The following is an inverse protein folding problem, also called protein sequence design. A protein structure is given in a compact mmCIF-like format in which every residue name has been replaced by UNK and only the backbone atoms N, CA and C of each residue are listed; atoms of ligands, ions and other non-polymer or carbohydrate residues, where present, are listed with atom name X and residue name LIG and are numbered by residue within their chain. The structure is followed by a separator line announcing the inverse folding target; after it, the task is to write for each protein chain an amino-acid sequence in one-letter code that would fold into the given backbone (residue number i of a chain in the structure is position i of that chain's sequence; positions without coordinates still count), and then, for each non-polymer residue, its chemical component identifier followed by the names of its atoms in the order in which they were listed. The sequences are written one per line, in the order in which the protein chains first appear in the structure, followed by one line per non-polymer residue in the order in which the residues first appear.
data_IF_785939657458
#
_entry.id   IF_785939657458
#
_cell.length_a   1.000
_cell.length_b   1.000
_cell.length_c   1.000
_cell.angle_alpha   90.00
_cell.angle_beta   90.00
_cell.angle_gamma   90.00
#
_symmetry.space_group_name_H-M   'P 1'
#
loop_
_entity.id
_entity.type
_entity.pdbx_description
1 polymer ?
#
# COMPACT_ATOMS: atom_id res chain seq x y z
N UNK A 1 28.50 -16.36 -26.40
CA UNK A 1 27.61 -15.77 -25.29
C UNK A 1 27.42 -14.64 -25.19
N UNK A 2 27.12 -13.92 -24.65
CA UNK A 2 27.16 -12.40 -23.95
C UNK A 2 27.58 -12.05 -23.08
N UNK A 3 28.75 -11.81 -22.76
CA UNK A 3 29.47 -11.61 -20.87
C UNK A 3 28.25 -10.65 -20.54
N UNK A 4 27.88 -11.47 -19.32
CA UNK A 4 27.44 -10.60 -18.08
C UNK A 4 27.66 -9.53 -17.45
N UNK A 5 27.17 -8.82 -17.55
CA UNK A 5 28.13 -7.11 -16.80
C UNK A 5 26.84 -7.27 -15.80
N UNK A 6 27.30 -6.63 -14.28
CA UNK A 6 26.67 -6.62 -13.46
C UNK A 6 25.88 -4.93 -13.50
N UNK A 7 24.82 -4.95 -12.74
CA UNK A 7 24.24 -3.44 -12.78
C UNK A 7 25.03 -2.44 -12.03
N UNK A 8 25.79 -2.51 -11.84
CA UNK A 8 26.42 -1.45 -11.16
C UNK A 8 27.77 -0.81 -11.74
N UNK A 9 28.07 -1.79 -12.76
CA UNK A 9 29.41 -1.44 -13.80
C UNK A 9 28.81 -0.72 -15.11
N UNK A 10 26.89 -1.17 -15.31
CA UNK A 10 26.68 -0.20 -16.17
C UNK A 10 27.13 0.79 -16.56
N UNK A 11 27.02 1.54 -18.18
CA UNK A 11 26.75 2.79 -18.41
C UNK A 11 26.09 3.94 -17.77
N UNK A 12 25.68 4.58 -17.20
CA UNK A 12 24.26 5.43 -17.04
C UNK A 12 23.06 5.23 -18.01
N UNK A 13 23.06 5.31 -19.38
CA UNK A 13 22.62 5.39 -20.43
C UNK A 13 22.32 3.83 -20.26
N UNK A 14 22.67 2.62 -20.29
CA UNK A 14 22.36 1.01 -20.23
C UNK A 14 21.97 0.95 -19.36
N UNK A 15 22.18 1.43 -17.85
CA UNK A 15 20.95 1.63 -16.53
C UNK A 15 19.70 2.25 -16.67
N UNK A 16 19.63 3.22 -17.15
CA UNK A 16 18.14 3.75 -17.94
C UNK A 16 17.22 2.92 -18.73
N UNK A 17 18.39 1.94 -19.60
CA UNK A 17 17.45 1.49 -20.87
C UNK A 17 17.30 0.25 -19.81
N UNK A 18 17.13 -0.52 -18.91
CA UNK A 18 17.09 -1.80 -18.00
C UNK A 18 16.09 -1.24 -17.07
N UNK A 19 15.96 -0.20 -16.19
CA UNK A 19 15.08 0.62 -15.62
C UNK A 19 13.89 1.10 -16.58
N UNK A 20 13.86 1.43 -17.74
CA UNK A 20 12.81 1.68 -18.33
C UNK A 20 11.91 0.63 -18.93
N UNK A 21 12.49 -0.97 -18.92
CA UNK A 21 12.16 -2.36 -19.16
C UNK A 21 11.22 -2.76 -17.89
N UNK A 22 12.01 -2.69 -17.08
CA UNK A 22 11.43 -2.88 -15.71
C UNK A 22 10.08 -2.10 -15.00
N UNK A 23 10.66 -0.55 -15.19
CA UNK A 23 9.43 0.25 -14.94
C UNK A 23 8.08 0.30 -15.83
N UNK A 24 6.95 -0.52 -15.92
CA UNK A 24 6.09 -0.24 -16.06
C UNK A 24 4.68 -1.46 -15.73
N UNK A 25 5.29 -2.12 -14.79
CA UNK A 25 4.68 -2.61 -14.49
C UNK A 25 5.07 -2.50 -12.28
N UNK A 26 3.86 -2.57 -11.58
CA UNK A 26 4.32 -2.75 -10.39
C UNK A 26 4.20 -4.25 -9.67
N UNK A 27 4.11 -4.91 -10.55
CA UNK A 27 3.90 -6.52 -10.40
C UNK A 27 2.39 -6.43 -10.28
N UNK A 28 2.01 -7.19 -8.58
CA UNK A 28 0.29 -6.86 -8.82
C UNK A 28 0.08 -6.28 -7.80
N UNK A 29 1.33 -5.37 -7.68
CA UNK A 29 0.77 -4.17 -6.41
C UNK A 29 -0.02 -3.24 -7.35
N UNK A 30 -1.52 -2.86 -8.00
CA UNK A 30 -2.00 -2.13 -8.33
C UNK A 30 -1.91 -1.12 -7.27
N UNK A 31 -1.40 0.70 -6.98
CA UNK A 31 -1.49 1.58 -6.09
C UNK A 31 -2.62 2.34 -6.46
N UNK A 32 -3.42 1.95 -7.24
CA UNK A 32 -4.94 2.31 -7.23
C UNK A 32 -5.83 1.54 -6.79
N UNK A 33 -5.80 0.43 -6.53
CA UNK A 33 -6.83 -0.73 -6.19
C UNK A 33 -6.92 -0.09 -4.78
N UNK A 34 -5.85 -0.25 -3.97
CA UNK A 34 -6.40 0.41 -2.56
C UNK A 34 -6.76 1.96 -2.35
N UNK A 35 -8.49 1.51 -2.33
CA UNK A 35 -9.49 2.20 -2.11
C UNK A 35 -9.66 2.12 -0.91
N UNK A 36 -9.50 3.06 0.01
CA UNK A 36 -10.02 3.72 1.40
C UNK A 36 -11.71 3.81 1.70
N UNK A 37 -12.19 2.96 2.38
CA UNK A 37 -13.68 3.52 2.35
C UNK A 37 -14.27 4.70 2.52
N UNK A 38 -15.20 5.53 2.02
CA UNK A 38 -15.37 7.02 2.42
C UNK A 38 -16.01 6.82 3.65
N UNK A 39 -15.58 7.79 4.44
CA UNK A 39 -15.72 7.98 6.40
C UNK A 39 -17.67 8.31 5.70
N UNK A 40 -17.73 9.09 4.61
CA UNK A 40 -19.18 9.48 4.68
C UNK A 40 -20.42 8.30 4.70
N UNK A 41 -20.06 7.37 3.82
CA UNK A 41 -21.12 6.33 3.61
C UNK A 41 -21.53 5.45 4.93
N UNK A 42 -22.68 5.26 5.00
CA UNK A 42 -23.15 4.49 6.33
C UNK A 42 -23.10 2.85 5.64
N UNK A 43 -21.87 2.65 7.11
CA UNK A 43 -21.90 1.24 7.20
C UNK A 43 -22.33 1.33 9.11
N UNK A 44 -23.25 -0.01 8.86
CA UNK A 44 -23.61 -0.61 10.27
C UNK A 44 -22.63 -1.10 11.26
N UNK A 45 -21.79 -1.53 10.77
CA UNK A 45 -20.57 -2.09 10.85
C UNK A 45 -19.59 -1.29 11.47
N UNK A 46 -19.07 -0.09 10.99
CA UNK A 46 -18.77 0.91 11.59
C UNK A 46 -18.91 0.98 13.13
N UNK A 47 -17.98 0.81 14.29
CA UNK A 47 -17.48 1.30 15.35
C UNK A 47 -18.03 2.84 15.37
N UNK A 48 -18.83 3.45 15.93
CA UNK A 48 -19.25 4.69 16.71
C UNK A 48 -17.74 5.88 16.73
N UNK A 49 -17.52 6.79 16.15
CA UNK A 49 -16.34 7.36 16.29
C UNK A 49 -16.44 7.69 17.86
N UNK A 50 -15.32 7.16 19.28
CA UNK A 50 -15.16 7.62 19.95
C UNK A 50 -14.15 8.50 20.10
N UNK A 51 -14.62 9.84 20.40
CA UNK A 51 -13.89 11.04 20.28
C UNK A 51 -12.64 10.49 21.45
N UNK A 52 -11.91 11.31 21.31
CA UNK A 52 -10.55 10.94 22.40
C UNK A 52 -10.75 11.59 23.58
N UNK A 53 -11.89 11.94 24.17
CA UNK A 53 -12.18 12.49 25.14
C UNK A 53 -12.87 11.31 26.13
N UNK A 54 -13.03 10.20 25.44
CA UNK A 54 -14.05 9.17 25.79
C UNK A 54 -13.65 8.02 26.40
N UNK A 55 -12.10 8.36 26.89
CA UNK A 55 -11.54 7.01 27.41
C UNK A 55 -12.31 6.01 28.19
N UNK A 56 -13.23 5.78 28.57
CA UNK A 56 -14.23 4.92 28.68
C UNK A 56 -15.58 3.82 28.54
N UNK A 57 -14.86 3.53 27.80
CA UNK A 57 -15.72 2.59 26.72
C UNK A 57 -14.86 1.15 25.89
N UNK A 58 -13.65 0.81 27.37
CA UNK A 58 -13.48 -0.74 27.02
C UNK A 58 -14.13 -1.65 28.45
N UNK A 59 -15.08 -1.97 28.14
CA UNK A 59 -15.84 -2.97 29.30
C UNK A 59 -17.16 -3.13 28.97
N UNK A 60 -18.15 -3.29 27.82
CA UNK A 60 -19.01 -3.93 27.78
C UNK A 60 -19.33 -5.02 26.57
N UNK A 61 -18.62 -5.75 26.21
CA UNK A 61 -18.64 -6.83 25.03
C UNK A 61 -17.60 -7.56 25.57
N UNK A 62 -17.86 -8.52 26.85
CA UNK A 62 -17.51 -9.70 27.16
C UNK A 62 -18.01 -10.06 28.54
N UNK A 63 -19.63 -9.92 28.37
CA UNK A 63 -20.64 -10.38 29.72
C UNK A 63 -21.83 -10.45 28.76
N UNK A 64 -22.17 -11.57 27.78
CA UNK A 64 -23.22 -12.05 27.65
C UNK A 64 -22.78 -13.30 26.29
#
# INVERSE_FOLDING_TARGET
MKKHVPYDKLSKKAKKAVDRKERGQWGDIRPVTRRIESEKLYNRKKLPHIGRDDAGASFCLELL
#
